data_IF_330262344213
#
_entry.id   IF_330262344213
#
_cell.length_a   1.000
_cell.length_b   1.000
_cell.length_c   1.000
_cell.angle_alpha   90.00
_cell.angle_beta   90.00
_cell.angle_gamma   90.00
#
_symmetry.space_group_name_H-M   'P 1'
#
loop_
_entity.id
_entity.type
_entity.pdbx_description
1 polymer ?
#
# COMPACT_ATOMS: atom_id res chain seq x y z
N UNK A 1 -30.51 7.11 9.00
CA UNK A 1 -30.12 8.42 8.70
C UNK A 1 -28.58 8.79 8.92
N UNK A 2 -28.43 9.25 7.89
CA UNK A 2 -27.11 10.09 7.84
C UNK A 2 -26.56 10.56 9.34
N UNK A 3 -25.33 10.04 9.06
CA UNK A 3 -23.86 10.84 9.98
C UNK A 3 -22.46 10.89 9.00
N UNK A 4 -22.45 11.55 8.05
CA UNK A 4 -21.22 11.99 7.48
C UNK A 4 -20.38 13.32 8.33
N UNK A 5 -19.44 13.15 8.70
CA UNK A 5 -19.00 14.60 9.75
C UNK A 5 -17.12 13.60 9.57
N UNK A 6 -16.20 14.31 8.44
CA UNK A 6 -15.47 15.60 8.45
C UNK A 6 -14.82 16.05 7.40
N UNK A 7 -15.02 17.09 6.62
CA UNK A 7 -14.42 17.94 5.60
C UNK A 7 -13.06 17.70 6.36
N UNK A 8 -11.69 17.82 5.97
CA UNK A 8 -10.59 18.68 6.27
C UNK A 8 -9.93 19.41 4.81
N UNK A 9 -10.07 20.41 4.56
CA UNK A 9 -9.67 21.17 3.42
C UNK A 9 -7.81 21.59 3.97
N UNK A 10 -7.26 21.05 2.84
CA UNK A 10 -5.56 22.05 2.39
C UNK A 10 -5.62 22.22 0.88
N UNK A 11 -6.60 23.19 0.72
CA UNK A 11 -6.07 24.48 -0.13
C UNK A 11 -4.86 25.19 0.21
N UNK A 12 -3.53 24.45 -0.44
CA UNK A 12 -2.73 25.31 -0.31
C UNK A 12 -2.21 25.81 -2.05
N UNK A 13 -2.97 27.07 -2.20
CA UNK A 13 -2.38 27.75 -3.13
C UNK A 13 -0.98 28.08 -3.60
N UNK A 14 -0.49 27.63 -5.36
CA UNK A 14 0.34 28.01 -5.88
C UNK A 14 0.99 28.94 -5.47
N UNK A 15 2.70 29.24 -5.33
CA UNK A 15 3.90 29.73 -5.72
C UNK A 15 4.37 28.92 -6.28
N UNK A 16 4.84 29.13 -7.88
CA UNK A 16 5.56 30.43 -8.78
C UNK A 16 6.93 29.94 -8.61
N UNK A 17 7.63 29.12 -9.91
CA UNK A 17 8.66 29.17 -10.55
C UNK A 17 10.08 29.75 -9.46
N UNK A 18 10.98 28.55 -9.47
CA UNK A 18 12.23 29.01 -9.55
C UNK A 18 13.15 27.90 -10.44
N UNK A 19 13.49 28.73 -11.42
CA UNK A 19 14.55 28.43 -12.67
C UNK A 19 15.37 27.71 -11.68
N UNK A 20 16.08 26.56 -12.19
CA UNK A 20 17.18 26.18 -12.41
C UNK A 20 18.18 25.35 -12.05
N UNK A 21 16.96 24.63 -11.64
CA UNK A 21 17.49 22.55 -11.13
C UNK A 21 17.06 21.76 -12.05
N UNK A 22 17.47 21.09 -13.25
CA UNK A 22 17.35 20.31 -14.26
C UNK A 22 17.61 18.92 -13.39
N UNK A 23 16.39 17.99 -12.93
CA UNK A 23 17.02 16.85 -12.53
C UNK A 23 16.38 16.48 -11.20
N UNK A 24 15.97 17.54 -10.01
CA UNK A 24 15.10 16.78 -8.73
C UNK A 24 13.75 16.40 -9.30
N UNK A 25 13.62 15.34 -9.85
CA UNK A 25 12.56 14.74 -9.81
C UNK A 25 12.12 14.54 -8.52
N UNK A 26 11.40 15.05 -7.79
CA UNK A 26 10.56 15.05 -6.74
C UNK A 26 9.55 13.94 -6.57
N UNK A 27 10.37 12.64 -6.16
CA UNK A 27 9.28 12.07 -6.00
C UNK A 27 8.98 12.24 -4.80
N UNK A 28 7.33 12.43 -4.86
CA UNK A 28 6.47 12.75 -4.22
C UNK A 28 6.37 10.76 -3.17
N UNK A 29 7.06 10.49 -2.51
CA UNK A 29 6.77 9.47 -1.80
C UNK A 29 6.24 9.96 -0.46
N UNK A 30 4.90 9.00 -0.51
CA UNK A 30 3.85 8.72 0.45
C UNK A 30 3.68 7.41 0.78
N UNK A 31 4.59 7.44 2.02
CA UNK A 31 4.81 6.36 2.76
C UNK A 31 3.07 6.24 4.06
N UNK A 32 2.58 5.26 3.08
CA UNK A 32 1.39 5.02 4.74
C UNK A 32 1.34 3.15 4.90
N UNK A 33 1.71 3.37 5.95
CA UNK A 33 1.78 2.11 6.87
C UNK A 33 0.28 1.88 7.41
N UNK A 34 -0.73 0.38 7.20
CA UNK A 34 -1.48 0.28 8.36
C UNK A 34 -1.17 -1.12 8.09
N UNK A 35 -1.86 -1.25 9.46
CA UNK A 35 -1.87 -2.60 10.58
C UNK A 35 -3.56 -3.21 10.29
N UNK A 36 -3.33 -4.46 9.13
CA UNK A 36 -4.48 -5.34 9.28
C UNK A 36 -4.67 -6.72 10.11
N UNK A 37 -5.91 -6.91 10.58
CA UNK A 37 -6.36 -8.06 11.25
C UNK A 37 -7.42 -9.12 10.50
N UNK A 38 -6.75 -10.22 9.96
CA UNK A 38 -6.70 -11.31 9.01
C UNK A 38 -8.17 -12.26 9.76
N UNK A 39 -8.54 -12.52 9.22
CA UNK A 39 -9.22 -14.09 9.98
C UNK A 39 -8.21 -15.04 9.91
N UNK A 40 -8.02 -16.15 11.12
CA UNK A 40 -6.76 -16.82 11.46
C UNK A 40 -5.98 -16.15 12.12
N UNK A 41 -5.71 -15.19 13.11
CA UNK A 41 -5.09 -14.47 13.74
C UNK A 41 -4.13 -14.20 13.09
N UNK A 42 -3.89 -13.87 11.72
CA UNK A 42 -3.14 -13.62 11.00
C UNK A 42 -2.61 -11.72 10.88
N UNK A 43 -1.81 -11.60 11.29
CA UNK A 43 -1.14 -10.19 11.32
C UNK A 43 -0.68 -10.13 10.05
N UNK A 44 -0.85 -8.61 9.69
CA UNK A 44 0.00 -8.60 8.46
C UNK A 44 -0.03 -7.20 8.15
N UNK A 45 1.52 -6.63 8.55
CA UNK A 45 1.76 -5.11 8.21
C UNK A 45 2.19 -4.80 6.72
N UNK A 46 1.52 -4.02 6.24
CA UNK A 46 1.33 -3.84 4.57
C UNK A 46 1.75 -2.09 4.50
N UNK A 47 3.00 -1.86 3.34
CA UNK A 47 3.31 -0.20 2.97
C UNK A 47 2.80 -0.20 1.66
N UNK A 48 2.25 1.27 1.26
CA UNK A 48 1.35 1.48 0.44
C UNK A 48 2.53 2.64 -0.13
N UNK A 49 3.32 2.04 -1.29
CA UNK A 49 3.80 3.19 -2.03
C UNK A 49 3.05 3.94 -3.59
N UNK A 50 2.49 4.88 -3.24
CA UNK A 50 1.70 5.75 -4.56
C UNK A 50 2.58 6.21 -6.01
N UNK A 51 2.51 6.07 -6.48
CA UNK A 51 3.00 7.00 -8.21
C UNK A 51 2.48 6.80 -8.99
N UNK A 52 2.25 7.57 -9.78
CA UNK A 52 1.50 8.36 -11.05
C UNK A 52 0.24 7.18 -11.37
N UNK A 53 -0.89 7.35 -10.14
CA UNK A 53 -2.32 6.73 -10.10
C UNK A 53 -1.72 5.72 -9.80
N UNK A 54 -1.26 4.80 -9.61
CA UNK A 54 -0.27 3.35 -9.79
C UNK A 54 -0.54 3.18 -7.94
N UNK A 55 -0.49 2.07 -7.25
CA UNK A 55 -0.48 1.64 -5.59
C UNK A 55 0.71 0.68 -6.19
N UNK A 56 1.77 0.97 -5.59
CA UNK A 56 2.65 -0.89 -5.62
C UNK A 56 2.43 -0.61 -3.23
N UNK A 57 2.10 -2.12 -3.13
CA UNK A 57 1.55 -2.80 -1.72
C UNK A 57 2.81 -3.76 -1.53
N UNK A 58 3.56 -3.34 -0.57
CA UNK A 58 4.36 -4.39 0.15
C UNK A 58 3.82 -5.28 1.23
N UNK A 59 3.74 -6.20 1.59
CA UNK A 59 2.92 -6.71 2.36
C UNK A 59 4.02 -7.75 3.59
N UNK A 60 4.15 -7.32 5.00
CA UNK A 60 4.76 -8.34 5.74
C UNK A 60 4.26 -9.45 6.73
N UNK A 61 4.57 -10.33 6.34
CA UNK A 61 3.73 -11.54 7.33
C UNK A 61 4.39 -11.54 8.25
N UNK A 62 4.19 -11.33 9.47
CA UNK A 62 4.63 -11.90 10.76
C UNK A 62 4.64 -13.37 11.12
N UNK A 63 3.50 -13.60 10.48
CA UNK A 63 3.67 -15.75 10.64
C UNK A 63 3.03 -16.20 9.20
N UNK A 64 3.64 -17.64 9.26
CA UNK A 64 3.66 -18.02 8.68
C UNK A 64 1.97 -18.98 7.60
N UNK A 65 2.25 -18.49 6.59
CA UNK A 65 0.57 -18.46 6.10
C UNK A 65 1.04 -20.35 5.09
N UNK A 66 0.16 -20.77 5.46
CA UNK A 66 -0.21 -22.50 4.94
C UNK A 66 -0.24 -22.86 3.28
N UNK A 67 -0.91 -21.97 2.33
CA UNK A 67 -1.00 -22.24 1.17
C UNK A 67 -0.81 -21.13 -0.02
N UNK A 68 -0.61 -21.14 -1.07
CA UNK A 68 -0.70 -20.37 -1.91
C UNK A 68 -2.13 -19.03 -2.21
N UNK A 69 -2.99 -20.00 -2.10
CA UNK A 69 -4.86 -19.33 -2.00
C UNK A 69 -4.71 -18.29 -1.03
N UNK A 70 -4.58 -18.49 0.44
CA UNK A 70 -4.27 -17.61 1.34
C UNK A 70 -3.26 -16.32 0.82
N UNK A 71 -2.17 -16.56 0.37
CA UNK A 71 -1.77 -15.47 -0.22
C UNK A 71 -2.55 -14.66 -1.01
N UNK A 72 -3.18 -15.08 -1.80
CA UNK A 72 -4.10 -14.34 -3.23
C UNK A 72 -5.44 -13.45 -2.40
N UNK A 73 -5.51 -14.40 -1.31
CA UNK A 73 -6.83 -13.58 -0.71
C UNK A 73 -6.11 -13.00 0.65
N UNK A 74 -4.97 -12.87 0.86
CA UNK A 74 -4.58 -11.71 1.88
C UNK A 74 -4.52 -10.12 0.66
N UNK A 75 -3.63 -10.78 -0.50
CA UNK A 75 -3.39 -9.55 -1.51
C UNK A 75 -4.82 -8.42 -1.86
N UNK A 76 -5.97 -9.84 -2.18
CA UNK A 76 -7.02 -9.22 -2.62
C UNK A 76 -7.53 -8.18 -1.72
N UNK A 77 -7.61 -8.65 -0.69
CA UNK A 77 -7.93 -7.96 0.95
C UNK A 77 -7.71 -6.29 1.09
N UNK A 78 -5.83 -6.53 0.98
CA UNK A 78 -5.01 -5.23 1.46
C UNK A 78 -5.43 -4.17 -0.33
N UNK A 79 -5.58 -5.00 -1.73
CA UNK A 79 -5.85 -4.24 -2.83
C UNK A 79 -7.32 -3.18 -2.28
N UNK A 80 -8.30 -4.12 -2.13
CA UNK A 80 -9.25 -3.70 -1.79
C UNK A 80 -9.31 -2.68 -0.70
N UNK A 81 -8.78 -2.53 0.66
CA UNK A 81 -8.75 -1.52 1.04
C UNK A 81 -8.24 -0.49 0.61
N UNK A 82 -6.82 -0.19 -0.03
CA UNK A 82 -6.07 0.37 -0.63
C UNK A 82 -6.90 1.21 -1.72
N UNK A 83 -7.45 0.28 -1.96
CA UNK A 83 -8.86 0.81 -3.34
C UNK A 83 -9.61 1.98 -2.76
N UNK A 84 -10.68 1.45 -1.55
CA UNK A 84 -11.05 2.66 -1.26
C UNK A 84 -10.76 3.64 0.06
N UNK A 85 -9.61 3.52 0.11
CA UNK A 85 -8.83 4.40 0.89
C UNK A 85 -8.79 5.62 -0.18
N UNK A 86 -7.77 5.15 -1.18
CA UNK A 86 -6.89 6.33 -2.15
C UNK A 86 -7.94 6.46 -3.63
N UNK A 87 -8.57 5.66 -3.69
CA UNK A 87 -9.54 5.51 -5.41
C UNK A 87 -8.73 5.40 -6.17
N UNK A 88 -7.80 4.40 -5.82
CA UNK A 88 -6.57 3.84 -6.75
C UNK A 88 -7.10 2.71 -7.17
N UNK A 89 -7.28 2.19 -8.69
CA UNK A 89 -7.63 0.79 -9.62
C UNK A 89 -6.79 0.00 -9.57
N UNK A 90 -5.86 0.32 -10.32
CA UNK A 90 -4.10 -0.02 -10.75
C UNK A 90 -3.12 -0.28 -9.31
N UNK A 91 -3.62 -1.31 -8.54
CA UNK A 91 -2.64 -2.10 -7.77
C UNK A 91 -1.35 -2.88 -7.97
N UNK A 92 -0.35 -3.07 -7.37
CA UNK A 92 0.19 -4.25 -7.57
C UNK A 92 0.50 -4.48 -6.61
N UNK A 93 0.35 -5.64 -5.64
CA UNK A 93 0.89 -6.17 -4.44
C UNK A 93 1.89 -7.39 -4.31
N UNK A 94 3.17 -7.08 -3.19
CA UNK A 94 3.78 -7.93 -3.18
C UNK A 94 4.07 -8.35 -1.88
N UNK A 95 4.52 -9.83 -1.71
CA UNK A 95 4.30 -10.07 -0.37
C UNK A 95 5.60 -11.14 -0.32
N UNK A 96 6.11 -10.17 1.41
CA UNK A 96 7.14 -11.08 1.75
C UNK A 96 6.89 -11.58 3.22
N UNK A 97 7.76 -12.62 2.82
CA UNK A 97 8.32 -13.37 4.24
C UNK A 97 9.46 -13.26 5.06
N UNK A 98 8.93 -12.04 6.07
CA UNK A 98 10.22 -12.14 7.10
C UNK A 98 11.01 -13.46 7.69
N UNK A 99 11.86 -13.22 7.61
CA UNK A 99 12.74 -14.78 8.01
C UNK A 99 14.42 -13.91 8.64
N UNK A 100 13.76 -14.95 10.60
CA UNK A 100 14.58 -13.91 11.43
C UNK A 100 16.53 -13.81 11.08
N UNK A 101 16.87 -15.04 10.28
CA UNK A 101 18.21 -15.18 9.89
C UNK A 101 18.60 -14.68 8.81
N UNK A 102 17.92 -14.45 7.80
CA UNK A 102 17.94 -14.55 6.13
C UNK A 102 17.28 -13.34 5.61
N UNK A 103 17.85 -13.12 4.31
CA UNK A 103 16.70 -11.89 3.34
C UNK A 103 15.15 -12.27 3.61
N UNK A 104 14.72 -11.05 3.09
CA UNK A 104 13.14 -11.92 2.96
C UNK A 104 13.00 -12.43 1.52
N UNK A 105 12.12 -13.28 1.94
CA UNK A 105 11.50 -13.64 0.67
C UNK A 105 10.21 -13.34 0.14
N UNK A 106 10.45 -12.96 -1.14
CA UNK A 106 9.32 -12.40 -2.02
C UNK A 106 8.42 -14.01 -2.54
N UNK A 107 7.40 -14.26 -1.70
CA UNK A 107 6.58 -15.94 -1.73
C UNK A 107 5.33 -15.00 -3.02
N UNK A 108 4.78 -14.08 -2.99
CA UNK A 108 3.70 -13.80 -3.94
C UNK A 108 3.86 -12.31 -4.65
N UNK A 109 3.56 -12.03 -6.02
CA UNK A 109 3.30 -10.76 -6.52
C UNK A 109 2.16 -10.70 -7.54
N UNK A 110 1.29 -10.20 -7.26
CA UNK A 110 0.04 -9.89 -8.13
C UNK A 110 -0.66 -8.29 -8.72
N UNK A 111 -0.65 -8.20 -9.71
CA UNK A 111 -1.67 -6.73 -10.00
C UNK A 111 -3.16 -6.89 -10.15
N UNK A 112 -4.02 -6.46 -8.94
CA UNK A 112 -5.52 -5.89 -9.29
C UNK A 112 -5.99 -4.73 -9.92
N UNK A 113 -6.93 -5.13 -10.69
CA UNK A 113 -6.75 -4.07 -12.06
C UNK A 113 -8.42 -3.95 -11.86
#
# INVERSE_FOLDING_TARGET
MKKIVLTLLLAVSALSFGEDHKNDILEDRIENQIQLELRNNITADYDVDIYRNMANVEIDLKSSVKNKEEYNLIGQKVASIVREETGITDISVSIEKDHHFKDDELVYTKKFN
#
